data_IF_188259924287
#
_entry.id   IF_188259924287
#
_cell.length_a   1.000
_cell.length_b   1.000
_cell.length_c   1.000
_cell.angle_alpha   90.00
_cell.angle_beta   90.00
_cell.angle_gamma   90.00
#
_symmetry.space_group_name_H-M   'P 1'
#
loop_
_entity.id
_entity.type
_entity.pdbx_description
1 polymer ?
#
# COMPACT_ATOMS: atom_id res chain seq x y z
N UNK A 1 5.13 -17.21 6.66
CA UNK A 1 4.86 -15.78 6.54
C UNK A 1 3.82 -15.46 6.61
N UNK A 2 3.35 -14.34 7.28
CA UNK A 2 2.31 -13.92 6.89
C UNK A 2 1.54 -12.32 6.93
N UNK A 3 0.46 -11.98 6.31
CA UNK A 3 0.30 -11.05 5.65
C UNK A 3 1.01 -9.98 6.05
N UNK A 4 1.09 -9.43 7.27
CA UNK A 4 2.33 -7.92 7.63
C UNK A 4 3.06 -8.16 6.87
N UNK A 5 3.64 -9.54 7.25
CA UNK A 5 5.22 -9.55 6.94
C UNK A 5 5.54 -9.16 5.09
N UNK A 6 4.61 -9.87 4.27
CA UNK A 6 4.02 -9.69 2.76
C UNK A 6 4.12 -8.23 1.90
N UNK A 7 3.13 -7.66 2.88
CA UNK A 7 2.74 -6.10 2.52
C UNK A 7 4.06 -5.61 2.83
N UNK A 8 4.65 -5.69 3.72
CA UNK A 8 5.57 -4.88 4.46
C UNK A 8 7.27 -4.95 3.37
N UNK A 9 7.21 -6.04 2.37
CA UNK A 9 7.55 -6.79 1.80
C UNK A 9 7.71 -5.93 0.92
N UNK A 10 6.53 -5.91 0.20
CA UNK A 10 5.78 -5.18 -1.12
C UNK A 10 6.03 -3.56 -0.55
N UNK A 11 6.29 -3.27 0.47
CA UNK A 11 5.93 -1.63 0.44
C UNK A 11 7.46 -1.30 0.49
N UNK A 12 8.44 -1.94 0.69
CA UNK A 12 10.04 -1.76 0.43
C UNK A 12 10.23 -2.00 -0.40
N UNK A 13 9.30 -2.37 -1.67
CA UNK A 13 10.12 -2.19 -3.11
C UNK A 13 9.00 -1.71 -3.72
N UNK A 14 8.28 -0.76 -3.27
CA UNK A 14 7.19 0.24 -4.28
C UNK A 14 8.33 0.89 -5.15
N UNK A 15 7.65 1.44 -6.27
CA UNK A 15 8.46 2.27 -7.13
C UNK A 15 9.61 1.13 -8.35
N UNK A 16 9.68 0.05 -7.13
CA UNK A 16 10.59 -0.82 -8.18
C UNK A 16 10.16 -1.90 -8.87
N UNK A 17 9.53 -2.61 -7.98
CA UNK A 17 9.30 -3.79 -8.67
C UNK A 17 7.34 -4.33 -8.46
N UNK A 18 6.85 -2.85 -7.88
CA UNK A 18 5.49 -3.07 -7.35
C UNK A 18 4.82 -1.50 -7.28
N UNK A 19 3.52 -1.32 -7.86
CA UNK A 19 2.95 0.04 -7.53
C UNK A 19 2.07 0.14 -6.70
N UNK A 20 1.49 1.27 -5.96
CA UNK A 20 0.71 1.22 -4.75
C UNK A 20 -0.77 0.63 -5.27
N UNK A 21 -1.01 0.69 -6.47
CA UNK A 21 -2.18 0.16 -7.01
C UNK A 21 -2.09 -1.56 -6.68
N UNK A 22 -0.88 -2.24 -7.07
CA UNK A 22 -0.54 -3.70 -6.45
C UNK A 22 -1.02 -3.86 -5.12
N UNK A 23 -0.01 -3.11 -4.69
CA UNK A 23 -0.19 -3.14 -3.02
C UNK A 23 -1.95 -2.99 -2.30
N UNK A 24 -2.38 -1.90 -3.01
CA UNK A 24 -3.83 -2.18 -2.43
C UNK A 24 -4.55 -3.34 -2.89
N UNK A 25 -4.14 -3.53 -4.22
CA UNK A 25 -5.00 -5.06 -4.50
C UNK A 25 -4.62 -6.19 -3.47
N UNK A 26 -3.44 -6.07 -3.33
CA UNK A 26 -3.14 -7.26 -2.24
C UNK A 26 -3.52 -7.20 -0.61
N UNK A 27 -3.90 -5.82 -0.72
CA UNK A 27 -4.17 -5.84 0.59
C UNK A 27 -5.84 -6.11 0.96
N UNK A 28 -6.62 -5.50 0.15
CA UNK A 28 -7.47 -5.99 -0.20
C UNK A 28 -8.12 -7.66 -0.43
N UNK A 29 -7.09 -7.96 -1.48
CA UNK A 29 -7.32 -9.97 -1.25
C UNK A 29 -6.97 -10.50 0.15
N UNK A 30 -6.50 -9.69 0.51
CA UNK A 30 -5.47 -10.72 2.09
C UNK A 30 -6.63 -10.19 3.30
N UNK A 31 -7.26 -9.25 2.70
CA UNK A 31 -8.21 -8.82 3.57
C UNK A 31 -9.55 -9.41 3.56
N UNK A 32 -10.21 -10.31 2.20
CA UNK A 32 -11.42 -10.79 1.84
C UNK A 32 -11.22 -12.47 2.39
N UNK A 33 -9.89 -12.95 2.42
CA UNK A 33 -9.47 -14.03 2.51
C UNK A 33 -9.40 -14.07 3.77
N UNK A 34 -9.60 -13.22 5.11
CA UNK A 34 -9.10 -12.90 6.45
C UNK A 34 -7.95 -13.11 7.05
N UNK A 35 -7.29 -13.05 5.86
CA UNK A 35 -5.89 -12.61 6.64
C UNK A 35 -5.40 -10.84 7.07
N UNK A 36 -6.14 -10.21 6.84
CA UNK A 36 -6.04 -8.35 7.69
C UNK A 36 -7.08 -9.07 8.42
N UNK A 37 -7.35 -8.27 9.80
CA UNK A 37 -8.47 -7.93 10.18
C UNK A 37 -9.38 -6.86 9.78
N UNK A 38 -10.13 -6.22 10.20
CA UNK A 38 -10.56 -4.77 9.83
C UNK A 38 -9.57 -3.62 10.38
N UNK A 39 -9.05 -3.36 11.80
CA UNK A 39 -8.35 -2.62 11.86
C UNK A 39 -6.91 -2.45 10.98
N UNK A 40 -6.63 -3.64 10.92
CA UNK A 40 -5.01 -3.92 9.66
C UNK A 40 -5.37 -3.24 8.60
N UNK A 41 -6.35 -3.90 8.32
CA UNK A 41 -7.08 -3.23 6.98
C UNK A 41 -7.18 -1.51 6.81
N UNK A 42 -7.73 -1.41 7.47
CA UNK A 42 -7.71 0.23 7.71
C UNK A 42 -6.69 0.81 7.54
N UNK A 43 -5.67 0.42 8.58
CA UNK A 43 -4.30 0.91 8.73
C UNK A 43 -3.81 0.87 7.50
N UNK A 44 -3.63 -0.31 6.50
CA UNK A 44 -2.68 -0.17 5.46
C UNK A 44 -3.39 1.01 4.64
N UNK A 45 -4.74 0.67 4.30
CA UNK A 45 -5.49 1.48 3.27
C UNK A 45 -5.00 2.99 3.67
N UNK A 46 -5.08 3.47 4.92
CA UNK A 46 -4.73 4.90 5.28
C UNK A 46 -3.52 5.02 4.98
N UNK A 47 -2.54 4.01 4.82
CA UNK A 47 -1.23 4.00 4.51
C UNK A 47 -0.69 4.38 3.18
N UNK A 48 -0.95 3.77 2.16
CA UNK A 48 -1.51 3.57 0.78
C UNK A 48 -1.64 4.83 0.38
N UNK A 49 -2.88 5.87 0.92
CA UNK A 49 -3.13 6.51 0.62
C UNK A 49 -2.57 7.99 0.74
N UNK A 50 -1.46 7.89 2.16
CA UNK A 50 -0.54 8.70 2.47
C UNK A 50 0.65 8.45 1.49
N UNK A 51 0.70 7.53 1.16
CA UNK A 51 1.74 7.35 0.09
C UNK A 51 1.73 7.99 -1.29
N UNK A 52 0.40 7.82 -1.81
CA UNK A 52 -0.29 8.25 -3.11
C UNK A 52 -0.40 9.59 -3.18
N UNK A 53 -0.62 10.30 -1.69
CA UNK A 53 -0.54 11.71 -1.87
C UNK A 53 0.93 12.84 -1.98
N UNK A 54 2.10 11.90 -1.27
CA UNK A 54 2.92 12.26 -1.18
C UNK A 54 3.69 11.78 -2.36
N UNK A 55 3.42 11.29 -3.32
CA UNK A 55 3.40 11.29 -4.62
C UNK A 55 3.37 12.07 -5.71
N UNK A 56 1.33 12.34 -5.68
CA UNK A 56 0.77 13.41 -6.01
C UNK A 56 1.42 14.82 -6.01
N UNK A 57 2.06 14.86 -4.48
CA UNK A 57 2.69 16.42 -3.86
C UNK A 57 4.02 16.74 -5.18
N UNK A 58 4.68 15.52 -5.22
CA UNK A 58 6.02 15.54 -5.39
C UNK A 58 6.20 15.94 -7.04
N UNK A 59 4.93 15.45 -7.57
CA UNK A 59 4.51 15.55 -9.46
C UNK A 59 4.32 16.85 -9.21
N UNK A 60 3.53 17.71 -8.64
CA UNK A 60 3.23 19.10 -8.45
C UNK A 60 3.99 20.00 -8.51
N UNK A 61 5.38 19.82 -7.65
CA UNK A 61 6.45 20.30 -7.06
C UNK A 61 6.91 19.98 -8.32
N UNK A 62 7.37 19.35 -9.05
CA UNK A 62 8.25 19.29 -9.95
C UNK A 62 7.43 19.96 -11.20
N UNK A 63 5.76 19.57 -11.35
CA UNK A 63 5.74 20.65 -12.49
C UNK A 63 5.23 22.16 -12.20
N UNK A 64 5.70 22.72 -11.11
CA UNK A 64 5.97 24.01 -10.62
C UNK A 64 7.59 24.41 -11.16
#
# INVERSE_FOLDING_TARGET
>A
MNAQSYLSNMKSKLDRFYTTSELNQAVETLHVFGHLDRKEYENWIAEIKAIEAQKTEQLLKKAA
#
